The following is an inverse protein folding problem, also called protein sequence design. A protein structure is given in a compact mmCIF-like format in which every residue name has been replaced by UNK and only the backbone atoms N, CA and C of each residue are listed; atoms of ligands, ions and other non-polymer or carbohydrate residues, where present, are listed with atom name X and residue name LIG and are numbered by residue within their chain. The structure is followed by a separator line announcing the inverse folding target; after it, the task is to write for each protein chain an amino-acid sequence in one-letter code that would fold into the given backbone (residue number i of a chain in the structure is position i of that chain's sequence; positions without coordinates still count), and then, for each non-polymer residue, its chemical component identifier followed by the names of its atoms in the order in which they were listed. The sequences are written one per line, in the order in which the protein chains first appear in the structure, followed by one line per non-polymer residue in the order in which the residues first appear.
data_IF_238239043056
#
_entry.id   IF_238239043056
#
_cell.length_a   1.000
_cell.length_b   1.000
_cell.length_c   1.000
_cell.angle_alpha   90.00
_cell.angle_beta   90.00
_cell.angle_gamma   90.00
#
_symmetry.space_group_name_H-M   'P 1'
#
loop_
_entity.id
_entity.type
_entity.pdbx_description
1 polymer ?
#
# COMPACT_ATOMS: atom_id res chain seq x y z
N UNK A 1 -3.74 14.89 1.89
CA UNK A 1 -3.99 15.38 3.12
C UNK A 1 -3.12 15.53 3.47
N UNK A 2 -2.11 14.92 3.99
CA UNK A 2 -0.56 14.20 4.72
C UNK A 2 0.04 15.33 4.36
N UNK A 3 0.39 15.29 3.28
CA UNK A 3 1.36 15.93 2.36
C UNK A 3 1.53 17.72 2.44
N UNK A 4 0.02 17.97 3.29
CA UNK A 4 -0.30 19.27 2.94
C UNK A 4 0.14 19.88 4.46
N UNK A 5 -0.13 19.10 5.35
CA UNK A 5 -0.01 19.55 6.85
C UNK A 5 1.73 19.73 6.35
N UNK A 6 2.33 18.96 6.33
CA UNK A 6 3.76 18.81 6.62
C UNK A 6 4.41 19.92 5.73
N UNK A 7 3.65 20.15 4.87
CA UNK A 7 4.38 21.64 3.95
C UNK A 7 3.63 22.79 5.15
N UNK A 8 2.47 22.69 5.15
CA UNK A 8 1.93 24.65 6.25
C UNK A 8 2.41 24.18 7.31
N UNK A 9 3.18 23.43 7.98
CA UNK A 9 3.57 23.40 9.23
C UNK A 9 4.93 23.32 9.21
N UNK A 10 5.81 23.38 7.69
CA UNK A 10 7.31 23.91 7.52
C UNK A 10 8.34 22.82 8.82
N UNK A 11 7.70 21.89 8.89
CA UNK A 11 8.35 20.67 9.97
C UNK A 11 9.53 20.25 8.89
N UNK A 12 8.86 20.34 7.49
CA UNK A 12 10.24 19.55 6.48
C UNK A 12 11.61 20.26 6.58
N UNK A 13 11.29 21.58 6.97
CA UNK A 13 12.41 22.41 6.82
C UNK A 13 13.57 22.42 7.79
N UNK A 14 12.85 22.08 9.24
CA UNK A 14 13.99 21.71 10.39
C UNK A 14 14.56 19.96 10.71
N UNK A 15 13.88 19.33 9.73
CA UNK A 15 14.06 17.44 9.78
C UNK A 15 15.58 17.17 9.10
N UNK A 16 16.21 18.65 8.34
CA UNK A 16 17.48 17.71 7.75
C UNK A 16 17.43 17.10 6.55
N UNK A 17 18.37 16.12 6.07
CA UNK A 17 18.39 14.79 5.14
C UNK A 17 18.23 13.54 5.81
N UNK A 18 18.22 13.42 6.96
CA UNK A 18 17.66 12.50 7.80
C UNK A 18 16.20 11.96 8.47
N UNK A 19 15.54 12.09 7.33
CA UNK A 19 14.11 12.09 7.57
C UNK A 19 13.60 10.95 8.26
N UNK A 20 13.05 10.08 9.24
CA UNK A 20 12.32 9.17 9.51
C UNK A 20 10.58 9.88 9.56
N UNK A 21 10.10 9.22 8.39
CA UNK A 21 9.13 9.96 7.60
C UNK A 21 7.84 9.67 8.67
N UNK A 22 7.71 8.58 9.83
CA UNK A 22 6.89 8.60 10.57
C UNK A 22 6.85 9.77 11.66
N UNK A 23 8.11 9.92 12.31
CA UNK A 23 8.20 10.97 12.74
C UNK A 23 8.11 12.41 12.75
N UNK A 24 7.77 12.80 11.29
CA UNK A 24 7.77 14.05 10.54
C UNK A 24 6.21 14.62 10.49
N UNK A 25 5.51 12.94 10.36
CA UNK A 25 4.28 13.16 10.22
C UNK A 25 3.76 13.45 12.03
N UNK A 26 4.14 12.26 12.51
CA UNK A 26 3.33 12.63 13.80
C UNK A 26 4.02 14.21 14.65
N UNK A 27 5.22 14.75 14.55
CA UNK A 27 5.37 16.09 14.80
C UNK A 27 4.65 17.29 13.77
N UNK A 28 4.29 17.00 12.79
CA UNK A 28 3.30 17.87 11.96
C UNK A 28 2.12 18.09 12.25
N UNK A 29 1.52 16.50 12.21
CA UNK A 29 0.06 16.68 13.50
C UNK A 29 0.04 17.20 14.66
N UNK A 30 0.97 16.99 15.71
CA UNK A 30 0.93 18.05 16.67
C UNK A 30 1.42 19.14 16.87
N UNK A 31 1.87 20.02 15.48
CA UNK A 31 1.64 21.39 15.33
C UNK A 31 0.84 22.03 15.19
N UNK A 32 -0.18 20.83 13.94
CA UNK A 32 -1.58 21.65 12.81
C UNK A 32 -2.30 21.29 14.07
N UNK A 33 -2.21 20.37 14.92
CA UNK A 33 -3.71 20.01 15.52
C UNK A 33 -2.92 20.43 17.40
N UNK A 34 -2.85 21.79 18.25
CA UNK A 34 -2.44 21.55 19.17
C UNK A 34 -3.18 20.76 20.76
N UNK A 35 -4.27 20.23 20.53
CA UNK A 35 -5.07 19.40 21.41
C UNK A 35 -5.35 18.11 20.98
N UNK A 36 -4.19 16.82 21.05
CA UNK A 36 -4.46 15.63 20.94
C UNK A 36 -4.23 15.05 19.24
N UNK A 37 -3.70 15.96 18.73
CA UNK A 37 -3.16 15.56 17.11
C UNK A 37 -2.68 14.17 17.24
N UNK A 38 -1.54 13.85 17.95
CA UNK A 38 -0.84 12.19 18.18
C UNK A 38 -1.84 11.30 18.11
N UNK A 39 -2.47 11.73 19.53
CA UNK A 39 -3.30 10.52 19.87
C UNK A 39 -4.60 9.87 18.22
N UNK A 40 -4.93 11.04 18.11
CA UNK A 40 -5.57 10.84 16.72
C UNK A 40 -4.85 10.07 15.21
N UNK A 41 -4.00 10.78 15.19
CA UNK A 41 -2.67 9.66 14.19
C UNK A 41 -2.28 8.54 14.88
N UNK A 42 -2.51 7.77 15.91
CA UNK A 42 -1.98 6.61 16.32
C UNK A 42 -3.36 5.54 16.06
N UNK A 43 -3.92 6.30 16.46
CA UNK A 43 -5.96 5.61 16.45
C UNK A 43 -5.89 5.29 14.86
N UNK A 44 -5.67 6.41 13.48
CA UNK A 44 -5.81 6.75 12.70
C UNK A 44 -4.75 5.61 11.83
N UNK A 45 -3.61 5.36 12.09
CA UNK A 45 -2.28 5.10 11.62
C UNK A 45 -2.51 3.57 12.08
N UNK A 46 -3.06 2.98 13.40
CA UNK A 46 -3.49 1.79 13.85
C UNK A 46 -4.66 0.69 12.52
N UNK A 47 -5.96 1.79 12.77
CA UNK A 47 -6.92 1.56 11.74
C UNK A 47 -6.49 0.93 10.49
N UNK A 48 -5.67 1.68 9.53
CA UNK A 48 -5.00 1.77 8.56
C UNK A 48 -4.00 0.68 8.43
N UNK A 49 -3.10 0.43 9.15
CA UNK A 49 -2.18 -0.64 9.04
C UNK A 49 -2.58 -1.90 9.22
N UNK A 50 -3.70 -2.43 9.77
CA UNK A 50 -4.66 -3.23 10.06
C UNK A 50 -5.50 -3.76 8.99
N UNK A 51 -6.03 -2.58 8.17
CA UNK A 51 -6.54 -2.57 7.22
C UNK A 51 -5.55 -3.17 6.38
N UNK A 52 -4.09 -2.46 5.94
CA UNK A 52 -3.50 -3.43 4.39
C UNK A 52 -3.11 -4.60 5.12
N UNK A 53 -3.08 -5.03 6.44
CA UNK A 53 -2.45 -6.13 6.71
C UNK A 53 -3.16 -7.26 6.27
N UNK A 54 -5.03 -7.09 6.48
CA UNK A 54 -5.62 -8.01 5.82
C UNK A 54 -6.18 -8.12 4.52
N UNK A 55 -5.73 -6.60 3.60
CA UNK A 55 -5.59 -6.68 1.86
C UNK A 55 -4.69 -7.54 1.91
N UNK A 56 -3.44 -7.49 2.12
CA UNK A 56 -1.75 -8.12 1.87
C UNK A 56 -2.42 -9.69 2.12
N UNK A 57 -2.86 -9.79 3.17
CA UNK A 57 -2.84 -11.53 3.41
C UNK A 57 -3.79 -11.92 2.56
N UNK A 58 -5.23 -11.02 1.45
CA UNK A 58 -5.86 -12.12 0.79
C UNK A 58 -5.32 -11.73 -0.45
N UNK A 59 -4.44 -10.79 -1.00
CA UNK A 59 -3.46 -10.39 -2.18
C UNK A 59 -2.59 -12.09 -2.12
N UNK A 60 -1.57 -12.21 -1.56
CA UNK A 60 -0.56 -13.43 -0.95
C UNK A 60 -1.68 -14.71 -0.96
N UNK A 61 -2.66 -14.80 -0.32
CA UNK A 61 -3.12 -15.94 -0.73
C UNK A 61 -3.99 -16.13 -2.00
N UNK A 62 -4.24 -15.22 -2.83
CA UNK A 62 -4.73 -15.65 -3.91
C UNK A 62 -3.71 -15.34 -5.00
N UNK A 63 -2.97 -15.05 -5.04
CA UNK A 63 -1.44 -14.93 -5.81
C UNK A 63 -0.90 -16.30 -5.72
N UNK A 64 -0.58 -16.81 -4.49
CA UNK A 64 -0.09 -17.88 -4.28
C UNK A 64 -1.08 -19.54 -4.58
N UNK A 65 -1.99 -19.63 -4.64
CA UNK A 65 -3.77 -20.59 -5.18
C UNK A 65 -3.58 -20.17 -6.46
N UNK A 66 -2.87 -19.08 -7.41
CA UNK A 66 -2.79 -19.11 -8.53
C UNK A 66 -1.76 -19.79 -9.34
N UNK A 67 -0.60 -19.82 -7.99
CA UNK A 67 1.11 -20.19 -8.66
C UNK A 67 0.92 -21.47 -8.36
N UNK A 68 0.56 -21.95 -7.05
CA UNK A 68 0.36 -23.47 -6.63
C UNK A 68 -0.60 -24.51 -6.39
N UNK A 69 -1.55 -23.80 -7.07
CA UNK A 69 -3.13 -24.28 -6.76
C UNK A 69 -3.93 -24.46 -5.65
N UNK A 70 -5.15 -24.72 -5.53
CA UNK A 70 -6.19 -24.62 -4.33
C UNK A 70 -5.68 -24.86 -3.34
N UNK A 71 -4.60 -26.01 -2.77
CA UNK A 71 -4.18 -26.24 -1.53
C UNK A 71 -3.28 -25.58 -0.82
N UNK A 72 -2.72 -24.82 -1.35
CA UNK A 72 -1.51 -23.67 -0.68
C UNK A 72 -2.62 -22.80 0.28
N UNK A 73 -3.36 -22.02 0.10
CA UNK A 73 -4.03 -21.43 1.31
C UNK A 73 -3.48 -21.04 2.28
N UNK A 74 -3.21 -22.26 3.05
CA UNK A 74 -3.25 -22.71 4.38
C UNK A 74 -1.40 -21.82 4.80
N UNK A 75 -0.63 -22.65 4.22
CA UNK A 75 1.02 -22.65 4.10
C UNK A 75 1.28 -20.79 3.55
N UNK A 76 0.42 -20.52 2.79
CA UNK A 76 0.86 -18.80 2.81
C UNK A 76 0.17 -18.26 3.58
N UNK A 77 -0.80 -18.47 4.27
CA UNK A 77 -1.37 -17.70 5.30
C UNK A 77 -0.39 -17.64 6.56
N UNK A 78 0.29 -18.86 6.47
CA UNK A 78 1.05 -18.97 8.05
C UNK A 78 2.19 -18.10 7.98
N UNK A 79 3.04 -18.62 6.31
CA UNK A 79 4.02 -17.80 5.81
C UNK A 79 4.25 -16.25 5.89
N UNK A 80 3.00 -15.86 5.54
CA UNK A 80 2.76 -14.29 5.74
C UNK A 80 2.89 -13.83 7.42
N UNK A 81 1.83 -14.42 7.63
CA UNK A 81 2.14 -14.59 9.51
C UNK A 81 3.58 -14.81 10.28
N UNK A 82 4.22 -15.33 10.20
CA UNK A 82 5.95 -15.39 10.22
C UNK A 82 6.91 -14.02 9.60
N UNK A 83 6.30 -13.94 8.20
CA UNK A 83 6.86 -12.63 7.86
C UNK A 83 6.54 -11.14 8.39
N UNK A 84 5.11 -11.06 8.70
CA UNK A 84 4.74 -9.81 10.14
C UNK A 84 5.61 -9.98 10.88
N UNK A 85 6.10 -11.03 12.15
CA UNK A 85 6.91 -10.93 12.75
C UNK A 85 8.28 -10.44 12.35
N UNK A 86 9.01 -11.33 11.46
CA UNK A 86 9.86 -11.36 10.95
C UNK A 86 10.38 -9.52 10.70
N UNK A 87 9.26 -8.93 10.17
CA UNK A 87 9.56 -7.61 9.75
C UNK A 87 9.48 -6.50 10.76
N UNK A 88 9.01 -6.86 11.82
CA UNK A 88 9.03 -5.93 12.89
C UNK A 88 10.12 -5.97 13.71
N UNK A 89 11.53 -7.08 13.29
CA UNK A 89 12.34 -7.25 13.79
C UNK A 89 14.07 -6.44 12.87
N UNK A 90 13.62 -6.33 11.64
CA UNK A 90 14.51 -5.36 10.45
C UNK A 90 14.90 -4.41 11.04
N UNK A 91 15.59 -3.59 10.53
CA UNK A 91 15.28 -2.04 10.46
C UNK A 91 14.58 -1.29 9.29
N UNK A 92 13.50 -0.48 9.97
CA UNK A 92 12.48 -0.32 8.88
C UNK A 92 13.27 0.26 7.47
N UNK A 93 14.51 0.95 7.12
CA UNK A 93 14.73 1.47 5.50
C UNK A 93 15.04 0.02 4.99
N UNK A 94 15.94 -0.83 5.54
CA UNK A 94 15.92 -1.97 4.27
C UNK A 94 14.87 -2.98 4.31
N UNK A 95 13.43 -3.04 5.24
CA UNK A 95 11.94 -3.40 4.90
C UNK A 95 11.67 -2.76 3.86
N UNK A 96 11.63 -1.22 4.20
CA UNK A 96 11.47 -0.72 2.62
C UNK A 96 12.19 -0.63 1.44
N UNK A 97 13.45 -0.44 1.30
CA UNK A 97 14.16 -1.03 0.17
C UNK A 97 13.53 -2.53 -0.52
N UNK A 98 14.01 -3.83 0.75
CA UNK A 98 13.04 -4.56 -0.24
C UNK A 98 11.65 -4.73 -0.83
N UNK A 99 10.73 -3.69 0.00
CA UNK A 99 9.56 -3.74 -0.58
C UNK A 99 9.67 -3.02 -1.72
N UNK A 100 10.49 -2.10 -2.36
CA UNK A 100 10.52 -0.84 -3.13
C UNK A 100 10.94 -1.70 -4.36
N UNK A 101 12.22 -2.72 -4.25
CA UNK A 101 12.76 -3.73 -5.34
C UNK A 101 11.26 -5.05 -5.71
N UNK A 102 10.58 -5.30 -4.74
CA UNK A 102 9.68 -6.17 -5.24
C UNK A 102 8.32 -5.76 -5.37
N UNK A 103 7.50 -4.55 -5.42
CA UNK A 103 7.07 -3.82 -6.22
C UNK A 103 7.29 -3.22 -7.55
N UNK A 104 8.69 -3.10 -7.58
CA UNK A 104 8.94 -2.84 -8.85
C UNK A 104 9.14 -3.92 -9.71
N UNK A 105 9.37 -5.18 -9.27
CA UNK A 105 9.53 -6.44 -10.00
C UNK A 105 8.19 -6.75 -10.59
N UNK A 106 7.09 -6.77 -9.90
CA UNK A 106 5.58 -6.69 -9.84
C UNK A 106 4.94 -6.13 -11.16
N UNK A 107 5.91 -4.47 -11.06
CA UNK A 107 5.19 -3.27 -11.92
C UNK A 107 5.34 -3.53 -12.90
N UNK A 108 6.55 -4.19 -13.90
CA UNK A 108 6.88 -4.32 -14.92
C UNK A 108 6.20 -5.30 -15.69
N UNK A 109 6.15 -6.75 -15.69
CA UNK A 109 5.05 -7.78 -15.71
C UNK A 109 3.80 -6.98 -15.72
N UNK A 110 2.80 -6.22 -14.85
CA UNK A 110 1.81 -5.65 -14.71
C UNK A 110 1.32 -4.75 -16.29
N UNK A 111 2.13 -4.01 -15.79
CA UNK A 111 2.38 -2.50 -16.87
C UNK A 111 2.85 -3.27 -18.79
N UNK A 112 3.54 -4.40 -18.94
CA UNK A 112 3.75 -5.03 -20.07
C UNK A 112 2.57 -5.56 -20.17
N UNK A 113 1.80 -6.50 -19.71
CA UNK A 113 0.66 -6.71 -19.85
C UNK A 113 -0.59 -6.12 -19.85
N UNK A 114 -0.79 -5.10 -19.29
CA UNK A 114 -1.76 -3.82 -19.57
C UNK A 114 -1.54 -3.39 -21.02
N UNK A 115 0.25 -2.70 -21.21
CA UNK A 115 -0.03 -1.86 -22.31
C UNK A 115 -0.11 -2.96 -23.77
N UNK A 116 -0.01 -4.19 -23.43
CA UNK A 116 -0.63 -5.35 -24.65
C UNK A 116 -1.70 -5.68 -25.29
N UNK A 117 -2.68 -5.45 -23.95
CA UNK A 117 -4.39 -5.61 -23.57
C UNK A 117 -4.43 -4.02 -23.52
N UNK A 118 -4.32 -3.69 -23.73
CA UNK A 118 -4.96 -1.87 -23.84
C UNK A 118 -6.13 -1.98 -24.93
N UNK A 119 -5.90 -2.26 -26.36
CA UNK A 119 -6.40 -2.28 -27.32
C UNK A 119 -7.56 -3.38 -27.21
N UNK A 120 -7.62 -4.62 -26.49
CA UNK A 120 -8.66 -5.76 -26.31
C UNK A 120 -9.44 -4.67 -25.90
N UNK A 121 -9.42 -4.50 -24.27
CA UNK A 121 -9.70 -3.94 -23.16
C UNK A 121 -10.66 -2.87 -23.45
N UNK A 122 -10.17 -2.03 -24.17
CA UNK A 122 -11.40 -0.78 -25.16
C UNK A 122 -12.12 -1.28 -25.80
N UNK A 123 -11.97 -2.18 -27.19
CA UNK A 123 -12.90 -3.03 -27.57
C UNK A 123 -13.90 -3.01 -26.33
N UNK A 124 -13.73 -3.74 -25.80
CA UNK A 124 -14.75 -4.90 -24.62
C UNK A 124 -15.08 -3.68 -23.95
N UNK A 125 -14.74 -2.59 -23.67
CA UNK A 125 -15.28 -1.51 -22.90
C UNK A 125 -15.91 -0.76 -23.77
N UNK A 126 -15.85 -0.44 -25.20
CA UNK A 126 -17.15 0.46 -25.87
C UNK A 126 -18.26 -0.48 -26.43
N UNK A 127 -17.82 -1.73 -26.06
CA UNK A 127 -18.82 -2.57 -26.04
C UNK A 127 -20.00 -2.89 -25.21
N UNK A 128 -19.39 -2.76 -23.96
CA UNK A 128 -20.15 -2.77 -22.82
C UNK A 128 -20.61 -1.48 -22.14
N UNK A 129 -20.65 -0.19 -22.56
CA UNK A 129 -21.06 1.14 -22.10
C UNK A 129 -22.17 1.31 -23.44
N UNK A 130 -22.03 0.59 -25.07
CA UNK A 130 -22.92 0.87 -25.96
C UNK A 130 -24.19 -0.15 -25.44
N UNK A 131 -23.87 -0.99 -24.94
CA UNK A 131 -25.17 -2.06 -24.60
C UNK A 131 -26.06 -1.61 -23.50
N UNK A 132 -24.95 -0.59 -22.27
CA UNK A 132 -25.65 -0.21 -21.35
C UNK A 132 -26.14 1.26 -21.57
N UNK A 133 -26.11 2.07 -22.64
CA UNK A 133 -26.75 2.87 -23.30
C UNK A 133 -27.98 2.38 -24.15
N UNK A 134 -28.35 1.29 -24.66
CA UNK A 134 -28.99 0.55 -25.51
C UNK A 134 -30.09 0.17 -23.82
N UNK A 135 -29.86 -0.24 -22.79
CA UNK A 135 -30.55 -0.53 -21.89
C UNK A 135 -31.49 0.49 -21.01
N UNK A 136 -31.15 1.83 -21.37
CA UNK A 136 -31.91 2.49 -21.07
C UNK A 136 -32.87 3.42 -22.19
#
# INVERSE_FOLDING_TARGET
ITGLIILSTGVWKEAGDDVNGALLTASAFTLGIPFGGSYLLLICVLCFSFSSMIGFSYYVTKCGIFLFGPGAHIPLIFFYLIGIVVSAVIELGDVINFLDIMFGMMAIPTMLSALLLSPRVMGRAREYFAALGQAR
#
